data_IF_202216867167
#
_entry.id   IF_202216867167
#
_cell.length_a   1.000
_cell.length_b   1.000
_cell.length_c   1.000
_cell.angle_alpha   90.00
_cell.angle_beta   90.00
_cell.angle_gamma   90.00
#
_symmetry.space_group_name_H-M   'P 1'
#
loop_
_entity.id
_entity.type
_entity.pdbx_description
1 polymer ?
#
# COMPACT_ATOMS: atom_id res chain seq x y z
N UNK A 1 12.78 11.58 -0.40
CA UNK A 1 11.02 11.52 -0.25
C UNK A 1 10.63 10.05 -0.51
N UNK A 2 10.10 9.82 0.41
CA UNK A 2 9.56 8.20 0.41
C UNK A 2 8.00 8.18 -0.36
N UNK A 3 7.87 7.17 -1.02
CA UNK A 3 6.27 7.21 -1.67
C UNK A 3 6.20 6.02 -0.88
N UNK A 4 4.93 6.21 0.03
CA UNK A 4 4.54 5.25 0.11
C UNK A 4 2.87 5.04 -0.16
N UNK A 5 2.60 3.18 -0.02
CA UNK A 5 1.32 2.84 -0.92
C UNK A 5 0.22 2.28 0.51
N UNK A 6 -1.08 2.94 0.85
CA UNK A 6 -1.50 2.17 1.66
C UNK A 6 -3.04 1.51 0.92
N UNK A 7 -3.71 0.64 1.19
CA UNK A 7 -4.71 -0.10 0.74
C UNK A 7 -6.17 0.09 1.87
N UNK A 8 -7.28 0.47 1.05
CA UNK A 8 -8.26 0.25 2.25
C UNK A 8 -9.67 0.58 2.04
N UNK A 9 -10.21 1.12 2.91
CA UNK A 9 -11.98 1.32 2.67
C UNK A 9 -11.75 2.41 3.79
N UNK A 10 -13.04 2.95 4.03
CA UNK A 10 -13.09 3.99 4.87
C UNK A 10 -12.65 3.77 6.15
N UNK A 11 -12.67 2.12 6.71
CA UNK A 11 -12.09 2.05 8.01
C UNK A 11 -11.14 2.21 8.59
N UNK A 12 -9.84 1.99 7.57
CA UNK A 12 -8.61 1.89 7.61
C UNK A 12 -8.22 3.60 7.94
N UNK A 13 -8.70 4.58 7.88
CA UNK A 13 -8.77 6.10 8.99
C UNK A 13 -7.98 6.05 9.73
N UNK A 14 -8.05 5.32 11.13
CA UNK A 14 -7.21 4.99 12.20
C UNK A 14 -6.02 4.40 12.31
N UNK A 15 -6.54 3.97 11.62
CA UNK A 15 -4.58 2.47 10.98
C UNK A 15 -4.01 3.89 10.39
N UNK A 16 -4.37 4.43 9.19
CA UNK A 16 -3.61 5.34 8.43
C UNK A 16 -2.64 6.31 9.27
N UNK A 17 -3.91 7.16 10.10
CA UNK A 17 -3.74 8.57 10.45
C UNK A 17 -2.22 7.96 11.78
N UNK A 18 -2.87 7.24 12.34
CA UNK A 18 -1.52 6.10 13.71
C UNK A 18 -0.21 5.85 13.08
N UNK A 19 -0.48 5.08 11.98
CA UNK A 19 0.74 5.13 10.71
C UNK A 19 1.93 6.63 10.40
N UNK A 20 0.88 7.27 9.74
CA UNK A 20 1.48 8.93 9.12
C UNK A 20 2.03 9.25 10.33
N UNK A 21 1.61 9.21 11.63
CA UNK A 21 1.65 10.17 12.40
C UNK A 21 3.10 9.30 13.26
N UNK A 22 3.05 8.06 13.58
CA UNK A 22 4.10 7.15 14.17
C UNK A 22 5.86 7.50 12.52
N UNK A 23 5.36 7.30 11.61
CA UNK A 23 6.16 7.61 10.10
C UNK A 23 6.51 8.88 10.46
N UNK A 24 6.07 10.63 10.58
CA UNK A 24 6.41 11.74 10.09
C UNK A 24 7.19 12.19 12.02
N UNK A 25 6.68 11.71 13.09
CA UNK A 25 7.78 11.83 13.89
C UNK A 25 9.43 10.95 14.00
N UNK A 26 9.63 10.03 13.02
CA UNK A 26 11.18 9.58 12.66
C UNK A 26 12.06 9.81 11.58
N UNK A 27 11.06 9.97 10.72
CA UNK A 27 11.70 10.22 9.25
C UNK A 27 11.90 12.09 9.37
N UNK A 28 12.84 12.69 8.34
CA UNK A 28 12.55 13.91 7.95
C UNK A 28 12.76 14.19 6.57
N UNK A 29 12.72 12.71 5.81
CA UNK A 29 11.92 13.23 4.60
C UNK A 29 10.56 13.34 4.56
N UNK A 30 11.00 13.71 3.08
CA UNK A 30 9.33 13.91 2.71
C UNK A 30 7.85 13.34 2.35
N UNK A 31 7.17 13.27 2.72
CA UNK A 31 6.21 11.76 2.66
C UNK A 31 5.33 11.83 1.54
N UNK A 32 5.39 11.15 0.28
CA UNK A 32 4.15 11.19 -0.51
C UNK A 32 3.12 9.81 -0.43
N UNK A 33 2.02 10.01 0.38
CA UNK A 33 1.39 8.68 0.46
C UNK A 33 -0.12 8.58 -0.63
N UNK A 34 0.15 7.34 -0.85
CA UNK A 34 -1.01 7.25 -1.89
C UNK A 34 -1.89 6.15 -1.08
N UNK A 35 -3.25 6.47 -1.57
CA UNK A 35 -4.14 5.16 -0.50
C UNK A 35 -4.72 4.94 -1.51
N UNK A 36 -4.92 3.99 -2.10
CA UNK A 36 -5.61 2.90 -2.53
C UNK A 36 -6.80 2.41 -2.42
N UNK A 37 -7.98 3.02 -2.72
CA UNK A 37 -9.38 2.90 -2.07
C UNK A 37 -10.61 2.31 -3.32
N UNK A 38 -11.39 1.61 -2.72
CA UNK A 38 -12.74 1.11 -3.53
C UNK A 38 -14.06 1.34 -2.89
N UNK A 39 -14.83 1.55 -3.90
CA UNK A 39 -16.32 1.05 -3.37
C UNK A 39 -16.64 -0.14 -3.78
N UNK A 40 -17.33 -1.14 -3.06
CA UNK A 40 -17.31 -2.72 -2.78
C UNK A 40 -19.08 -2.97 -2.01
N UNK A 41 -19.72 -1.74 -1.84
CA UNK A 41 -20.37 -1.89 -1.01
C UNK A 41 -22.19 -3.11 -1.63
N UNK A 42 -22.07 -3.32 -2.68
CA UNK A 42 -22.34 -4.62 -3.52
C UNK A 42 -22.05 -5.81 -2.66
N UNK A 43 -21.26 -5.77 -2.38
CA UNK A 43 -20.83 -7.21 -1.38
C UNK A 43 -20.91 -6.80 0.10
N UNK A 44 -20.57 -5.43 1.07
CA UNK A 44 -21.08 -4.99 2.29
C UNK A 44 -21.48 -3.43 2.26
N UNK A 45 -22.23 -3.34 3.02
CA UNK A 45 -22.90 -1.93 2.83
C UNK A 45 -21.54 -1.05 3.62
N UNK A 46 -20.74 -1.43 4.19
CA UNK A 46 -19.20 -0.66 4.89
C UNK A 46 -18.34 -0.59 4.05
N UNK A 47 -18.24 -1.06 2.77
CA UNK A 47 -16.93 -1.33 2.34
C UNK A 47 -17.60 -0.28 1.09
N UNK A 48 -16.95 0.74 1.27
CA UNK A 48 -16.95 2.03 1.16
C UNK A 48 -16.22 2.97 0.39
N UNK A 49 -15.34 3.56 -0.53
CA UNK A 49 -14.16 4.54 0.19
C UNK A 49 -13.69 5.38 0.92
N UNK A 50 -12.18 5.15 1.27
CA UNK A 50 -12.23 6.48 2.59
C UNK A 50 -12.55 7.65 1.86
N UNK A 51 -12.96 8.83 2.50
CA UNK A 51 -13.93 9.80 2.03
C UNK A 51 -12.76 10.86 2.19
N UNK A 52 -13.01 12.15 1.03
CA UNK A 52 -12.02 13.02 0.95
C UNK A 52 -12.22 13.87 2.18
N UNK A 53 -12.72 13.97 2.89
CA UNK A 53 -12.72 14.77 4.21
C UNK A 53 -11.66 13.85 5.40
N UNK A 54 -12.05 12.52 5.73
CA UNK A 54 -11.26 11.97 6.17
C UNK A 54 -9.35 11.81 5.52
N UNK A 55 -9.42 12.09 3.82
CA UNK A 55 -8.09 12.64 3.39
C UNK A 55 -7.33 13.99 3.46
N UNK A 56 -8.36 14.66 3.15
CA UNK A 56 -7.73 15.95 4.11
C UNK A 56 -7.28 16.18 5.56
N UNK A 57 -8.14 15.70 6.31
CA UNK A 57 -7.34 15.26 7.96
C UNK A 57 -6.30 14.74 7.60
N UNK A 58 -5.94 13.98 6.85
CA UNK A 58 -4.50 13.05 7.00
C UNK A 58 -3.43 14.11 6.25
N UNK A 59 -3.59 14.78 5.62
CA UNK A 59 -3.21 15.79 4.65
C UNK A 59 -2.59 16.97 5.76
N UNK A 60 -3.65 17.54 6.43
CA UNK A 60 -3.80 18.48 7.50
C UNK A 60 -2.20 17.60 8.81
N UNK A 61 -2.52 17.25 9.00
CA UNK A 61 -1.47 16.40 10.45
C UNK A 61 -0.45 16.50 9.46
N UNK A 62 -0.33 15.42 8.44
CA UNK A 62 0.75 15.21 7.70
C UNK A 62 1.90 16.74 7.65
N UNK A 63 0.87 17.41 7.25
CA UNK A 63 1.89 19.05 6.39
C UNK A 63 2.26 19.69 7.63
N UNK A 64 1.47 19.60 8.85
CA UNK A 64 1.65 20.14 10.55
C UNK A 64 2.70 19.71 10.55
N UNK A 65 4.24 18.70 10.14
CA UNK A 65 5.11 18.25 10.21
C UNK A 65 6.78 18.99 9.36
N UNK A 66 5.42 18.43 7.88
CA UNK A 66 6.89 18.88 6.88
C UNK A 66 5.37 18.98 5.66
N UNK A 67 5.33 20.90 4.74
CA UNK A 67 4.74 21.04 4.12
C UNK A 67 4.51 20.41 3.02
N UNK A 68 5.64 19.79 2.73
CA UNK A 68 5.54 18.93 1.01
C UNK A 68 5.15 17.77 1.06
N UNK A 69 4.77 17.07 2.75
CA UNK A 69 4.14 16.32 2.47
C UNK A 69 2.42 16.16 2.02
N UNK A 70 2.34 15.33 1.29
CA UNK A 70 0.76 14.40 0.61
C UNK A 70 0.41 13.56 1.02
N UNK A 71 -0.88 13.58 1.04
CA UNK A 71 -1.74 12.06 0.73
C UNK A 71 -2.82 12.40 -0.23
N UNK A 72 -2.71 11.14 -1.23
CA UNK A 72 -3.61 11.47 -2.67
C UNK A 72 -4.11 10.15 -2.19
N UNK A 73 -5.55 9.78 -2.60
CA UNK A 73 -6.80 9.68 -2.78
C UNK A 73 -6.77 8.93 -4.19
N UNK A 74 -7.18 7.38 -4.18
CA UNK A 74 -6.56 6.63 -5.54
C UNK A 74 -7.98 5.91 -5.60
N UNK A 75 -8.96 5.94 -6.27
CA UNK A 75 -10.25 5.26 -6.23
C UNK A 75 -10.26 4.29 -7.71
N UNK A 76 -10.10 3.09 -6.99
CA UNK A 76 -9.53 1.66 -8.50
C UNK A 76 -11.03 1.35 -8.33
N UNK A 77 -12.07 1.66 -7.89
CA UNK A 77 -13.20 0.76 -8.05
C UNK A 77 -13.05 0.33 -9.60
N UNK A 78 -13.56 0.84 -10.70
CA UNK A 78 -13.82 0.34 -12.35
C UNK A 78 -12.40 -0.52 -12.51
N UNK A 79 -11.22 -0.38 -12.59
CA UNK A 79 -9.87 -1.12 -12.35
C UNK A 79 -9.83 -2.63 -11.55
N UNK A 80 -11.13 -2.46 -10.65
CA UNK A 80 -10.97 -3.22 -9.30
C UNK A 80 -11.81 -4.65 -10.15
N UNK A 81 -12.99 -3.78 -10.58
CA UNK A 81 -13.73 -4.59 -11.13
C UNK A 81 -13.81 -5.11 -12.58
N UNK A 82 -12.83 -4.48 -13.69
CA UNK A 82 -12.54 -4.98 -14.43
C UNK A 82 -11.48 -6.61 -14.16
N UNK A 83 -10.42 -6.61 -13.37
CA UNK A 83 -9.44 -7.18 -12.91
C UNK A 83 -9.85 -8.37 -12.45
N UNK A 84 -10.63 -8.00 -11.17
CA UNK A 84 -11.25 -9.33 -9.88
C UNK A 84 -12.58 -9.69 -9.76
N UNK A 85 -13.08 -9.14 -10.96
CA UNK A 85 -15.09 -8.86 -10.27
C UNK A 85 -15.19 -10.35 -10.77
N UNK A 86 -15.91 -11.08 -9.34
CA UNK A 86 -15.83 -12.61 -9.28
C UNK A 86 -15.06 -13.75 -9.33
N UNK A 87 -13.22 -13.03 -9.11
CA UNK A 87 -12.45 -14.02 -8.59
C UNK A 87 -12.68 -14.38 -7.44
N UNK A 88 -12.12 -15.84 -7.04
CA UNK A 88 -12.06 -16.50 -6.02
C UNK A 88 -11.84 -15.77 -4.62
N UNK A 89 -10.96 -14.73 -4.65
CA UNK A 89 -10.66 -14.61 -3.72
C UNK A 89 -11.37 -13.43 -3.13
N UNK A 90 -11.68 -12.82 -4.10
CA UNK A 90 -12.80 -11.85 -3.88
C UNK A 90 -13.86 -12.27 -2.29
N UNK A 91 -14.40 -13.21 -2.38
CA UNK A 91 -14.96 -13.69 -0.84
C UNK A 91 -14.10 -14.09 -0.10
N UNK A 92 -12.64 -14.54 -0.12
CA UNK A 92 -11.90 -15.31 1.05
C UNK A 92 -11.72 -14.91 2.20
N UNK A 93 -10.79 -15.13 2.80
CA UNK A 93 -10.73 -15.23 4.47
C UNK A 93 -9.66 -13.60 5.06
N UNK A 94 -9.10 -13.13 3.64
CA UNK A 94 -9.02 -12.01 3.70
C UNK A 94 -9.84 -10.65 3.12
N UNK A 95 -10.05 -9.69 3.10
CA UNK A 95 -10.46 -8.91 2.68
C UNK A 95 -10.66 -7.95 1.24
N UNK A 96 -10.87 -8.22 0.45
CA UNK A 96 -10.79 -7.63 -1.50
C UNK A 96 -9.99 -6.32 -1.49
N UNK A 97 -9.40 -6.07 -0.34
CA UNK A 97 -8.94 -4.61 -0.33
C UNK A 97 -7.55 -5.14 -0.33
N UNK A 98 -6.82 -6.47 0.32
CA UNK A 98 -5.61 -6.34 -0.08
C UNK A 98 -5.03 -6.71 -1.46
N UNK A 99 -6.28 -6.95 -2.50
CA UNK A 99 -5.80 -7.33 -3.85
C UNK A 99 -5.29 -5.93 -4.52
N UNK A 100 -5.53 -4.78 -4.21
CA UNK A 100 -5.59 -3.90 -4.39
C UNK A 100 -3.83 -3.06 -4.81
N UNK A 101 -2.92 -4.00 -4.36
CA UNK A 101 -1.73 -3.46 -3.87
C UNK A 101 -1.40 -4.34 -5.79
N UNK A 102 -2.27 -5.07 -6.21
CA UNK A 102 -2.10 -6.02 -7.42
C UNK A 102 -2.04 -5.39 -8.62
N UNK A 103 -2.97 -4.01 -8.48
CA UNK A 103 -3.34 -3.21 -9.24
C UNK A 103 -2.18 -1.92 -9.74
N UNK A 104 -1.60 -1.70 -8.79
CA UNK A 104 -0.43 -0.74 -8.78
C UNK A 104 0.10 -0.47 -10.45
N UNK A 105 0.38 -1.15 -10.94
CA UNK A 105 1.36 -0.96 -12.34
C UNK A 105 0.18 -0.37 -13.06
N UNK A 106 -0.97 -0.38 -12.89
CA UNK A 106 -2.20 0.18 -14.18
C UNK A 106 -2.25 1.42 -13.77
N UNK A 107 -1.79 2.03 -12.56
CA UNK A 107 -2.23 3.14 -12.08
C UNK A 107 -0.80 4.42 -12.75
N UNK A 108 -1.83 5.27 -13.72
CA UNK A 108 -1.09 6.60 -14.13
C UNK A 108 0.40 6.82 -13.12
N UNK A 109 1.21 7.65 -13.38
CA UNK A 109 2.11 8.04 -12.71
C UNK A 109 2.66 7.45 -11.51
N UNK A 110 2.61 6.72 -10.68
CA UNK A 110 2.79 5.98 -10.04
C UNK A 110 4.71 6.12 -10.09
N UNK A 111 4.90 6.34 -9.08
CA UNK A 111 6.61 6.69 -8.62
C UNK A 111 7.17 5.42 -9.40
N UNK A 112 8.63 5.03 -9.29
CA UNK A 112 9.47 3.94 -9.99
C UNK A 112 9.77 3.27 -8.85
N UNK A 113 9.64 3.81 -7.63
CA UNK A 113 10.26 3.55 -6.20
C UNK A 113 8.97 3.78 -4.99
N UNK A 114 8.41 2.59 -4.61
CA UNK A 114 7.23 3.04 -3.75
C UNK A 114 7.27 1.91 -2.75
N UNK A 115 6.84 1.69 -1.86
CA UNK A 115 6.80 1.49 -0.19
C UNK A 115 5.23 1.27 0.17
N UNK A 116 5.16 -0.45 0.04
CA UNK A 116 3.45 -0.84 0.45
C UNK A 116 3.61 -1.08 1.80
N UNK A 117 3.20 -1.08 3.07
CA UNK A 117 2.97 -1.31 3.98
C UNK A 117 1.51 -1.81 4.45
N UNK A 118 0.76 -2.54 4.91
CA UNK A 118 -0.12 -3.12 5.56
C UNK A 118 -0.72 -1.82 6.47
N UNK A 119 -1.91 -1.75 6.91
CA UNK A 119 -2.31 -0.30 7.82
C UNK A 119 -2.30 0.20 8.92
N UNK A 120 -2.26 -1.69 9.36
CA UNK A 120 -1.39 -1.69 11.30
C UNK A 120 -0.42 -1.81 11.34
N UNK A 121 0.72 -1.41 10.77
CA UNK A 121 1.85 -1.14 10.94
C UNK A 121 2.30 0.55 11.29
N UNK A 122 2.57 0.16 12.82
CA UNK A 122 3.49 1.36 13.22
C UNK A 122 5.28 1.15 12.99
N UNK A 123 5.25 2.64 12.77
CA UNK A 123 7.06 3.05 12.25
C UNK A 123 7.80 2.68 13.77
N UNK A 124 8.65 2.38 13.75
CA UNK A 124 9.58 2.30 15.27
C UNK A 124 10.56 2.92 15.16
N UNK A 125 11.31 3.16 13.79
CA UNK A 125 12.59 3.87 13.55
C UNK A 125 12.11 4.74 12.25
N UNK A 126 13.54 5.30 11.48
CA UNK A 126 13.69 5.91 10.56
C UNK A 126 13.10 5.08 9.17
N UNK A 127 12.25 5.01 8.89
CA UNK A 127 11.73 4.44 7.42
C UNK A 127 12.43 4.72 6.43
N UNK A 128 13.26 5.87 6.29
CA UNK A 128 14.16 6.11 5.08
C UNK A 128 15.33 4.89 5.06
N UNK A 129 15.68 4.14 5.86
CA UNK A 129 16.48 3.27 5.93
C UNK A 129 16.24 1.88 5.53
N UNK A 130 14.98 1.59 5.36
CA UNK A 130 13.98 0.77 4.41
C UNK A 130 13.98 1.11 3.16
N UNK A 131 13.44 2.44 2.92
CA UNK A 131 13.19 3.20 1.54
C UNK A 131 14.31 3.18 0.64
N UNK A 132 15.50 3.46 1.62
CA UNK A 132 16.48 3.89 0.95
C UNK A 132 17.66 2.18 0.49
N UNK A 133 16.87 0.87 0.72
CA UNK A 133 17.73 -0.22 0.73
C UNK A 133 17.69 -0.64 -1.14
N UNK A 134 18.76 -0.69 -1.50
CA UNK A 134 18.82 -0.94 -3.21
C UNK A 134 18.10 -2.23 -3.67
N UNK A 135 17.43 -1.84 -4.36
CA UNK A 135 16.94 -3.16 -5.57
C UNK A 135 16.58 -2.99 -6.62
N UNK A 136 18.00 -2.43 -7.30
CA UNK A 136 18.30 -2.22 -8.62
C UNK A 136 18.33 -4.06 -9.06
N UNK A 137 18.00 -4.20 -10.20
CA UNK A 137 17.31 -5.68 -10.57
C UNK A 137 16.73 -6.10 -10.04
N UNK A 138 15.98 -6.18 -9.10
CA UNK A 138 15.02 -6.89 -7.85
C UNK A 138 13.79 -6.06 -8.53
N UNK A 139 12.82 -7.31 -9.00
CA UNK A 139 11.18 -6.39 -8.95
C UNK A 139 10.57 -5.82 -7.51
N UNK A 140 11.05 -6.34 -6.11
CA UNK A 140 10.82 -6.16 -5.08
C UNK A 140 11.70 -6.56 -3.98
N UNK A 141 12.15 -5.70 -2.58
CA UNK A 141 12.19 -6.51 -1.41
C UNK A 141 11.08 -6.75 -0.68
N UNK A 142 11.21 -8.21 0.37
CA UNK A 142 10.34 -8.09 1.22
C UNK A 142 11.07 -8.36 2.75
N UNK A 143 10.15 -8.63 3.39
CA UNK A 143 11.06 -9.63 4.97
C UNK A 143 10.64 -10.71 4.86
N UNK A 144 11.77 -11.89 5.17
CA UNK A 144 11.17 -13.10 4.71
C UNK A 144 10.46 -13.43 6.02
N UNK A 145 9.46 -14.28 6.46
CA UNK A 145 8.56 -14.84 7.72
C UNK A 145 9.27 -15.96 8.24
N UNK A 146 9.51 -15.44 9.65
CA UNK A 146 9.96 -16.71 10.91
C UNK A 146 9.58 -17.70 10.60
N UNK A 147 7.85 -17.95 10.40
CA UNK A 147 7.44 -19.33 10.66
C UNK A 147 6.98 -19.70 9.53
N UNK A 148 6.63 -18.78 8.35
CA UNK A 148 6.34 -19.43 7.06
C UNK A 148 7.58 -20.37 6.35
N UNK A 149 8.58 -20.09 6.17
CA UNK A 149 9.96 -20.58 6.12
C UNK A 149 9.90 -21.88 6.56
N UNK A 150 9.22 -22.34 7.93
CA UNK A 150 9.75 -23.29 8.27
C UNK A 150 8.07 -24.43 8.37
N UNK A 151 7.07 -23.67 7.62
CA UNK A 151 6.02 -23.81 7.75
C UNK A 151 5.27 -24.43 6.30
N UNK A 152 5.77 -23.31 5.34
CA UNK A 152 4.88 -23.59 4.54
C UNK A 152 6.08 -23.92 3.54
N UNK A 153 7.48 -23.04 3.29
CA UNK A 153 8.40 -23.10 2.26
C UNK A 153 9.03 -21.97 2.45
N UNK A 154 10.54 -22.54 2.12
CA UNK A 154 11.62 -21.85 2.78
C UNK A 154 11.93 -19.91 2.09
N UNK A 155 11.39 -19.55 1.12
CA UNK A 155 11.27 -18.38 0.49
C UNK A 155 10.02 -17.39 0.99
N UNK A 156 9.58 -17.98 1.82
CA UNK A 156 8.08 -17.74 2.31
C UNK A 156 8.06 -16.09 2.89
N UNK A 157 7.36 -15.22 2.48
CA UNK A 157 7.90 -13.35 2.69
C UNK A 157 6.27 -13.78 3.51
N UNK A 158 6.77 -11.80 4.14
CA UNK A 158 5.56 -11.44 4.80
C UNK A 158 4.97 -10.29 3.70
N UNK A 159 4.01 -10.71 2.91
CA UNK A 159 3.62 -9.77 2.16
C UNK A 159 2.70 -7.91 2.85
N UNK A 160 3.00 -8.05 4.15
CA UNK A 160 2.25 -6.91 4.99
C UNK A 160 3.95 -5.72 4.48
N UNK A 161 4.82 -5.90 4.17
CA UNK A 161 5.55 -5.08 4.03
C UNK A 161 6.44 -5.37 2.56
N UNK A 162 6.35 -4.26 1.64
CA UNK A 162 7.16 -4.99 0.33
C UNK A 162 7.55 -2.81 -0.66
N UNK A 163 8.58 -3.28 -0.70
CA UNK A 163 9.41 -1.90 -1.70
C UNK A 163 9.81 -2.26 -2.68
N UNK A 164 8.82 -1.91 -3.69
CA UNK A 164 8.67 -2.29 -4.99
C UNK A 164 10.13 -1.15 -5.93
N UNK A 165 10.29 -1.67 -6.73
CA UNK A 165 10.87 -1.42 -7.76
C UNK A 165 9.98 -1.34 -9.12
N UNK A 166 9.19 -0.62 -9.37
CA UNK A 166 7.87 -0.72 -10.32
C UNK A 166 8.63 -0.76 -11.83
N UNK A 167 9.53 0.07 -11.96
CA UNK A 167 10.43 -0.38 -13.78
C UNK A 167 10.40 -1.46 -14.18
N UNK A 168 11.28 -2.43 -12.83
CA UNK A 168 11.00 -3.73 -12.97
C UNK A 168 10.27 -4.52 -13.25
N UNK A 169 9.29 -4.52 -12.30
CA UNK A 169 7.61 -4.89 -11.85
C UNK A 169 6.93 -5.26 -12.88
N UNK A 170 7.14 -3.78 -14.42
CA UNK A 170 6.74 -3.10 -15.23
C UNK A 170 7.19 -4.23 -16.32
N UNK A 171 8.31 -4.27 -16.62
CA UNK A 171 9.10 -4.61 -17.59
C UNK A 171 8.45 -6.53 -17.35
N UNK A 172 9.13 -7.08 -16.18
CA UNK A 172 8.89 -8.27 -16.11
C UNK A 172 7.24 -8.72 -16.09
N UNK A 173 6.37 -8.06 -15.94
CA UNK A 173 4.95 -8.30 -16.23
C UNK A 173 4.49 -8.73 -14.81
N UNK A 174 5.13 -8.32 -13.66
CA UNK A 174 5.03 -8.81 -11.96
C UNK A 174 3.67 -9.10 -11.78
N UNK A 175 3.02 -7.81 -11.65
CA UNK A 175 1.51 -7.86 -11.53
C UNK A 175 0.11 -8.45 -12.25
N UNK A 176 0.90 -8.62 -13.48
CA UNK A 176 0.02 -9.11 -14.25
C UNK A 176 -0.21 -10.87 -14.19
N UNK A 177 1.58 -11.29 -13.77
CA UNK A 177 1.26 -12.66 -13.55
C UNK A 177 0.57 -12.93 -11.82
N UNK A 178 0.70 -11.92 -11.33
CA UNK A 178 0.10 -12.10 -9.79
C UNK A 178 -1.46 -12.18 -9.28
N UNK A 179 -2.38 -11.38 -10.93
CA UNK A 179 -3.35 -11.30 -10.75
C UNK A 179 -4.07 -12.58 -11.22
#
# INVERSE_FOLDING_TARGET
MINLLLCGNKKVFDGALTQLISMTKRTQETINCYILTMDLSRLKPEYVCITDEQVEFLNEVIKSKNPQNKVTKIDVTKLYEEEFMKCKNESAYCTPYTLLRLLIDEIPNIPDKILYLDIDMMIGDDISKLYNIDIDGYEYAAVREKYGRWLIRPDYINAGMLLFNMKMAKETKLFEKAR
#
